data_IF_944030927477
#
_entry.id   IF_944030927477
#
_cell.length_a   1.000
_cell.length_b   1.000
_cell.length_c   1.000
_cell.angle_alpha   90.00
_cell.angle_beta   90.00
_cell.angle_gamma   90.00
#
_symmetry.space_group_name_H-M   'P 1'
#
loop_
_entity.id
_entity.type
_entity.pdbx_description
1 polymer ?
#
# COMPACT_ATOMS: atom_id res chain seq x y z
N UNK A 1 -20.33 0.72 -0.62
CA UNK A 1 -18.65 2.04 -0.79
C UNK A 1 -18.14 0.92 -0.43
N UNK A 2 -16.65 0.54 -0.83
CA UNK A 2 -15.63 -0.43 0.00
C UNK A 2 -15.06 0.63 0.70
N UNK A 3 -15.13 1.06 1.79
CA UNK A 3 -14.44 2.04 2.65
C UNK A 3 -12.82 1.62 2.89
N UNK A 4 -12.07 0.55 2.71
CA UNK A 4 -10.95 0.26 3.21
C UNK A 4 -10.42 -0.06 1.29
N UNK A 5 -10.71 -0.18 0.84
CA UNK A 5 -10.32 0.24 -1.08
C UNK A 5 -9.64 1.78 -1.13
N UNK A 6 -10.74 2.57 -0.69
CA UNK A 6 -10.53 3.92 -0.58
C UNK A 6 -9.88 4.66 0.07
N UNK A 7 -9.54 3.65 1.19
CA UNK A 7 -8.26 4.20 2.08
C UNK A 7 -6.91 3.58 1.37
N UNK A 8 -7.22 2.86 1.45
CA UNK A 8 -5.95 2.37 0.41
C UNK A 8 -5.14 3.01 -0.43
N UNK A 9 -6.31 3.25 -1.28
CA UNK A 9 -6.28 4.24 -2.41
C UNK A 9 -5.23 5.43 -2.12
N UNK A 10 -6.19 6.37 -1.31
CA UNK A 10 -6.33 7.11 -0.97
C UNK A 10 -4.33 7.19 -0.28
N UNK A 11 -4.29 6.69 0.59
CA UNK A 11 -2.89 6.36 1.14
C UNK A 11 -1.83 6.34 0.77
N UNK A 12 -2.11 5.38 -1.09
CA UNK A 12 -1.11 4.86 -1.91
C UNK A 12 -1.06 6.33 -2.71
N UNK A 13 -2.00 7.48 -2.59
CA UNK A 13 -1.87 7.80 -3.50
C UNK A 13 -0.78 9.63 -2.79
N UNK A 14 -1.31 9.29 -1.49
CA UNK A 14 -0.45 10.43 -0.77
C UNK A 14 1.00 9.84 -0.50
N UNK A 15 1.17 8.88 -0.46
CA UNK A 15 2.75 8.25 -0.91
C UNK A 15 3.31 8.76 -1.77
N UNK A 16 2.34 8.39 -3.38
CA UNK A 16 3.05 8.65 -4.48
C UNK A 16 3.16 10.31 -4.57
N UNK A 17 2.77 10.86 -3.84
CA UNK A 17 3.29 12.74 -3.71
C UNK A 17 4.15 12.91 -2.78
N UNK A 18 4.64 12.24 -1.92
CA UNK A 18 5.88 12.18 -0.84
C UNK A 18 5.27 12.54 0.57
N UNK A 19 3.86 12.24 0.92
CA UNK A 19 3.16 11.85 1.88
C UNK A 19 4.03 10.21 2.51
N UNK A 20 4.68 9.95 2.08
CA UNK A 20 4.75 8.20 2.79
C UNK A 20 5.20 8.33 4.17
N UNK A 21 6.31 9.31 4.75
CA UNK A 21 6.87 9.07 6.21
C UNK A 21 5.72 9.45 6.82
N UNK A 22 4.22 10.11 6.74
CA UNK A 22 3.27 10.64 7.64
C UNK A 22 2.16 9.20 7.87
N UNK A 23 2.47 7.58 6.91
CA UNK A 23 1.63 6.73 7.35
C UNK A 23 2.27 5.96 8.08
N UNK A 24 1.11 4.71 8.81
CA UNK A 24 1.36 4.19 9.86
C UNK A 24 1.77 2.95 9.18
N UNK A 25 2.99 2.05 9.71
CA UNK A 25 3.19 1.18 9.39
C UNK A 25 3.23 -0.10 8.30
N UNK A 26 1.29 -0.29 8.37
CA UNK A 26 0.83 -1.13 7.64
C UNK A 26 0.16 -0.57 6.59
N UNK A 27 0.08 1.11 6.56
CA UNK A 27 -0.40 2.17 5.01
C UNK A 27 0.81 1.84 4.73
N UNK A 28 2.26 2.09 5.08
CA UNK A 28 3.22 2.00 4.09
C UNK A 28 3.67 0.60 3.31
N UNK A 29 3.62 -0.49 4.30
CA UNK A 29 3.41 -1.56 3.12
C UNK A 29 2.52 -1.50 2.16
N UNK A 30 1.03 -1.23 2.41
CA UNK A 30 0.38 -1.42 1.17
C UNK A 30 0.62 -0.20 0.76
N UNK A 31 0.45 1.01 0.58
CA UNK A 31 1.07 1.64 -0.55
C UNK A 31 2.84 1.23 -1.13
N UNK A 32 3.56 1.08 -0.64
CA UNK A 32 4.08 0.12 -1.06
C UNK A 32 4.59 -1.02 -2.11
N UNK A 33 3.48 -2.47 -1.42
CA UNK A 33 2.64 -2.86 -2.80
C UNK A 33 1.88 -2.27 -3.61
N UNK A 34 0.83 -1.77 -3.11
CA UNK A 34 0.34 -0.81 -4.58
C UNK A 34 1.12 -0.14 -5.22
N UNK A 35 2.21 0.48 -4.77
CA UNK A 35 2.75 1.36 -5.89
C UNK A 35 4.25 0.43 -6.38
N UNK A 36 3.93 -0.59 -6.00
CA UNK A 36 4.87 -1.81 -6.52
C UNK A 36 6.55 -1.50 -6.68
N UNK A 37 6.63 -1.15 -4.95
CA UNK A 37 7.62 0.08 -4.41
C UNK A 37 8.51 -1.34 -4.16
N UNK A 38 9.08 -2.51 -4.47
CA UNK A 38 10.15 -2.91 -3.22
C UNK A 38 11.17 -2.93 -2.30
N UNK A 39 11.72 -1.55 -3.18
CA UNK A 39 12.57 -0.60 -3.00
C UNK A 39 12.47 0.09 -1.38
N UNK A 40 10.74 0.11 -0.81
CA UNK A 40 10.45 0.80 0.21
C UNK A 40 10.33 0.29 1.17
N UNK A 41 9.97 -1.18 0.47
CA UNK A 41 10.18 -2.65 1.55
C UNK A 41 11.36 -3.02 2.71
N UNK A 42 12.40 -2.92 1.18
CA UNK A 42 14.01 -3.19 1.92
C UNK A 42 14.36 -2.14 2.45
N UNK A 43 14.00 -0.92 2.50
CA UNK A 43 14.16 0.34 2.83
C UNK A 43 13.80 0.44 4.27
N UNK A 44 12.61 -0.48 4.83
CA UNK A 44 11.70 -0.67 5.72
C UNK A 44 12.28 -1.77 6.82
N UNK A 45 13.08 -2.63 5.57
CA UNK A 45 13.67 -3.98 6.31
C UNK A 45 12.26 -5.28 6.33
N UNK A 46 11.24 -4.95 5.85
CA UNK A 46 10.10 -5.66 5.53
C UNK A 46 11.01 -6.75 4.00
N UNK A 47 10.45 -7.88 3.81
CA UNK A 47 10.22 -8.68 2.80
C UNK A 47 9.09 -8.44 2.34
N UNK A 48 8.69 -8.65 0.65
CA UNK A 48 7.35 -9.48 -0.01
C UNK A 48 6.77 -9.67 0.74
N UNK A 49 7.16 -10.92 1.66
CA UNK A 49 6.16 -12.01 2.35
C UNK A 49 5.85 -11.50 3.55
N UNK A 50 6.88 -10.67 4.00
CA UNK A 50 6.35 -10.19 6.04
C UNK A 50 5.24 -8.96 5.77
N UNK A 51 5.53 -8.36 4.38
CA UNK A 51 4.98 -7.19 4.06
C UNK A 51 3.29 -7.33 4.11
N UNK A 52 2.99 -8.78 3.18
CA UNK A 52 1.67 -9.62 3.26
C UNK A 52 1.18 -10.19 4.56
N UNK A 53 2.12 -10.73 5.14
CA UNK A 53 1.65 -11.39 6.41
C UNK A 53 1.27 -10.21 7.56
N UNK A 54 1.88 -8.80 7.65
CA UNK A 54 1.75 -7.71 8.57
C UNK A 54 0.29 -6.99 7.96
N UNK A 55 -0.06 -7.36 6.85
CA UNK A 55 -1.46 -6.60 6.16
C UNK A 55 -2.80 -7.99 6.29
N UNK A 56 -3.83 -7.31 7.10
CA UNK A 56 -5.23 -8.07 7.41
C UNK A 56 -5.46 -8.08 6.12
N UNK A 57 -6.01 -9.59 6.17
CA UNK A 57 -6.49 -10.49 4.74
C UNK A 57 -7.40 -9.40 4.24
N UNK A 58 -8.39 -8.95 4.91
CA UNK A 58 -8.81 -7.35 4.34
C UNK A 58 -8.24 -6.58 3.10
N UNK A 59 -6.97 -6.05 2.99
CA UNK A 59 -6.16 -5.57 2.45
C UNK A 59 -5.66 -6.23 1.16
N UNK A 60 -5.44 -7.04 1.82
CA UNK A 60 -4.44 -8.38 0.68
C UNK A 60 -5.24 -8.31 -0.37
N UNK A 61 -6.75 -9.18 -0.47
CA UNK A 61 -8.09 -8.60 -1.38
C UNK A 61 -8.00 -7.54 -2.09
N UNK A 62 -7.48 -6.53 -2.13
CA UNK A 62 -7.73 -5.18 -2.59
C UNK A 62 -6.47 -4.23 -2.59
N UNK A 63 -5.51 -4.93 -3.12
CA UNK A 63 -4.11 -4.62 -3.35
C UNK A 63 -4.06 -4.29 -4.58
N UNK A 64 -4.42 -5.64 -5.63
CA UNK A 64 -4.76 -5.35 -6.96
C UNK A 64 -5.60 -4.31 -7.44
N UNK A 65 -6.73 -4.18 -6.68
CA UNK A 65 -7.72 -3.30 -7.32
C UNK A 65 -7.62 -2.38 -7.07
N UNK A 66 -6.76 -1.77 -6.06
CA UNK A 66 -6.01 -0.56 -5.72
C UNK A 66 -5.00 0.37 -6.73
N UNK A 67 -4.39 -0.91 -7.03
CA UNK A 67 -3.43 -0.46 -8.15
C UNK A 67 -3.92 -0.28 -9.54
N UNK A 68 -4.92 -1.09 -9.69
CA UNK A 68 -5.51 -1.04 -11.15
C UNK A 68 -6.39 0.60 -11.10
N UNK A 69 -6.79 1.30 -9.73
CA UNK A 69 -7.09 2.26 -9.91
C UNK A 69 -6.16 3.37 -10.07
N UNK A 70 -4.96 3.24 -8.90
CA UNK A 70 -3.70 4.02 -9.61
C UNK A 70 -3.71 4.02 -10.86
N UNK A 71 -3.36 3.20 -11.78
CA UNK A 71 -3.26 3.56 -13.04
C UNK A 71 -3.96 3.56 -13.78
N UNK A 72 -4.89 3.92 -13.60
CA UNK A 72 -6.02 4.45 -14.75
C UNK A 72 -6.23 5.81 -14.55
N UNK A 73 -5.43 6.54 -13.43
CA UNK A 73 -5.63 8.02 -12.99
C UNK A 73 -4.27 8.66 -13.81
#
# INVERSE_FOLDING_TARGET
>A
MDSQLQHITEKARAARIGGFCRLSTGEKLAAALVLNRPDWLDSMGYTIAEAIDRLDHGWVERLMQAERILNDE
#
